data_IF_559622594021
#
_entry.id   IF_559622594021
#
_cell.length_a   1.000
_cell.length_b   1.000
_cell.length_c   1.000
_cell.angle_alpha   90.00
_cell.angle_beta   90.00
_cell.angle_gamma   90.00
#
_symmetry.space_group_name_H-M   'P 1'
#
loop_
_entity.id
_entity.type
_entity.pdbx_description
1 polymer ?
#
# COMPACT_ATOMS: atom_id res chain seq x y z
N UNK A 1 -27.21 -1.29 1.13
CA UNK A 1 -25.89 -0.49 0.65
C UNK A 1 -25.06 0.38 1.18
N UNK A 2 -23.88 0.54 0.96
CA UNK A 2 -23.07 1.45 1.42
C UNK A 2 -23.14 2.66 0.42
N UNK A 3 -22.79 3.70 1.18
CA UNK A 3 -22.89 4.96 -0.02
C UNK A 3 -21.75 4.63 -1.23
N UNK A 4 -20.56 4.25 -1.02
CA UNK A 4 -19.50 3.12 -1.90
C UNK A 4 -19.94 2.42 -2.95
N UNK A 5 -21.06 2.00 -2.05
CA UNK A 5 -21.73 1.23 -3.39
C UNK A 5 -22.02 2.03 -4.63
N UNK A 6 -23.39 2.82 -4.01
CA UNK A 6 -24.23 4.10 -4.80
C UNK A 6 -23.45 4.87 -5.78
N UNK A 7 -22.37 5.30 -5.55
CA UNK A 7 -21.45 6.04 -6.36
C UNK A 7 -20.63 4.98 -7.51
N UNK A 8 -19.99 3.80 -6.96
CA UNK A 8 -19.83 2.63 -7.85
C UNK A 8 -20.74 2.50 -9.07
N UNK A 9 -22.30 2.71 -8.70
CA UNK A 9 -23.14 2.49 -9.51
C UNK A 9 -23.28 3.40 -10.66
N UNK A 10 -23.40 4.53 -9.98
CA UNK A 10 -23.58 5.73 -10.51
C UNK A 10 -22.21 5.90 -11.80
N UNK A 11 -21.35 4.64 -11.86
CA UNK A 11 -20.29 4.77 -12.94
C UNK A 11 -18.93 5.89 -12.36
N UNK A 12 -18.40 5.96 -11.06
CA UNK A 12 -17.57 6.91 -9.97
C UNK A 12 -16.85 5.38 -9.46
N UNK A 13 -15.36 5.63 -10.26
CA UNK A 13 -14.40 4.61 -9.59
C UNK A 13 -13.71 5.26 -8.47
N UNK A 14 -13.69 4.32 -7.32
CA UNK A 14 -13.25 4.88 -5.82
C UNK A 14 -11.78 4.38 -6.18
N UNK A 15 -10.67 5.13 -5.30
CA UNK A 15 -9.63 4.99 -4.81
C UNK A 15 -9.20 5.01 -3.35
N UNK A 16 -8.07 3.98 -3.24
CA UNK A 16 -7.14 4.25 -1.80
C UNK A 16 -6.13 4.99 -1.99
N UNK A 17 -6.25 6.14 -1.30
CA UNK A 17 -4.86 7.28 -1.16
C UNK A 17 -3.91 6.78 -0.14
N UNK A 18 -3.68 5.13 0.21
CA UNK A 18 -2.69 4.70 1.38
C UNK A 18 -2.71 3.74 0.67
N UNK A 19 -1.35 2.81 1.29
CA UNK A 19 -1.14 1.48 0.85
C UNK A 19 0.33 1.40 2.21
N UNK A 20 0.17 0.34 2.81
CA UNK A 20 0.84 -0.24 3.78
C UNK A 20 1.22 -1.77 3.70
N UNK A 21 2.62 -2.38 4.31
CA UNK A 21 2.52 -3.74 3.80
C UNK A 21 1.45 -4.81 4.58
N UNK A 22 1.00 -4.37 5.88
CA UNK A 22 -0.35 -4.82 6.51
C UNK A 22 -1.33 -5.04 5.97
N UNK A 23 -2.10 -3.94 4.87
CA UNK A 23 -2.92 -3.67 3.86
C UNK A 23 -3.13 -4.81 3.20
N UNK A 24 -1.76 -5.10 2.64
CA UNK A 24 -1.66 -6.50 1.48
C UNK A 24 -1.65 -7.52 1.85
N UNK A 25 -1.51 -7.76 3.30
CA UNK A 25 -1.27 -9.41 3.51
C UNK A 25 -1.81 -9.67 4.85
N UNK A 26 -3.04 -8.79 5.36
CA UNK A 26 -3.61 -8.86 6.04
C UNK A 26 -5.13 -9.39 5.49
N UNK A 27 -5.34 -9.41 4.11
CA UNK A 27 -6.92 -9.55 3.59
C UNK A 27 -7.71 -8.01 3.73
N UNK A 28 -6.70 -6.88 4.32
CA UNK A 28 -7.96 -5.70 4.28
C UNK A 28 -7.69 -4.72 2.96
N UNK A 29 -6.90 -5.10 1.97
CA UNK A 29 -7.43 -4.63 0.76
C UNK A 29 -8.21 -5.68 0.23
N UNK A 30 -8.21 -6.92 0.03
CA UNK A 30 -9.74 -7.91 -0.50
C UNK A 30 -10.50 -7.26 0.31
N UNK A 31 -11.23 -6.80 1.29
CA UNK A 31 -12.53 -7.05 2.19
C UNK A 31 -12.60 -5.03 1.48
N UNK A 32 -11.85 -4.00 1.32
CA UNK A 32 -11.66 -2.57 0.44
C UNK A 32 -12.31 -2.81 -1.05
N UNK A 33 -11.65 -3.96 -1.64
CA UNK A 33 -12.89 -3.92 -3.19
C UNK A 33 -13.85 -4.79 -2.93
N UNK A 34 -14.16 -6.25 -2.06
CA UNK A 34 -15.23 -6.90 -2.12
C UNK A 34 -16.05 -6.05 -1.34
N UNK A 35 -16.22 -5.42 -0.35
CA UNK A 35 -17.14 -4.50 0.32
C UNK A 35 -17.36 -3.26 0.43
N UNK A 36 -16.27 -2.00 -0.71
CA UNK A 36 -16.59 -0.77 -0.63
C UNK A 36 -16.19 -0.54 -1.89
N UNK A 37 -16.46 -1.46 -2.62
CA UNK A 37 -16.05 -1.18 -4.59
C UNK A 37 -15.02 -0.35 -4.36
N UNK A 38 -13.84 -0.37 -3.51
CA UNK A 38 -12.34 -0.01 -4.13
C UNK A 38 -12.15 -0.60 -5.45
N UNK A 39 -11.10 0.67 -6.63
CA UNK A 39 -11.37 0.09 -7.97
C UNK A 39 -9.38 0.13 -7.99
N UNK A 40 -8.96 1.45 -7.47
CA UNK A 40 -8.04 1.55 -7.59
C UNK A 40 -7.52 1.87 -6.41
N UNK A 41 -5.89 2.02 -6.50
CA UNK A 41 -5.08 2.53 -4.97
C UNK A 41 -3.79 4.01 -5.86
N UNK A 42 -3.56 4.84 -4.52
CA UNK A 42 -1.78 5.32 -4.88
C UNK A 42 -1.09 5.04 -3.82
N UNK A 43 0.22 5.41 -4.81
CA UNK A 43 1.27 5.82 -3.65
C UNK A 43 2.12 7.24 -3.84
N UNK A 44 3.05 7.53 -3.18
CA UNK A 44 3.64 8.93 -3.15
C UNK A 44 4.85 8.23 -2.04
N UNK A 45 5.82 9.38 -2.71
CA UNK A 45 7.13 9.22 -1.93
C UNK A 45 6.45 9.62 -0.02
N UNK A 46 5.59 10.61 0.26
CA UNK A 46 4.98 10.59 1.24
C UNK A 46 4.38 9.43 2.06
N UNK A 47 3.58 8.91 1.62
CA UNK A 47 2.73 7.92 2.29
C UNK A 47 3.55 6.63 1.79
N UNK A 48 4.80 6.43 1.29
CA UNK A 48 5.77 5.34 1.09
C UNK A 48 6.80 5.29 2.60
N UNK A 49 7.32 6.61 2.71
CA UNK A 49 7.75 7.25 3.93
C UNK A 49 7.01 6.86 5.36
N UNK A 50 5.64 7.46 5.18
CA UNK A 50 4.69 6.68 6.89
C UNK A 50 4.37 5.39 6.84
N UNK A 51 4.56 4.30 5.47
CA UNK A 51 4.61 3.56 5.89
C UNK A 51 5.41 2.57 6.03
N UNK A 52 6.63 2.83 5.88
CA UNK A 52 8.22 2.71 6.53
C UNK A 52 8.53 2.50 7.88
N UNK A 53 8.15 4.49 8.07
CA UNK A 53 8.11 4.70 10.00
C UNK A 53 7.33 4.47 10.46
N UNK A 54 6.09 4.45 10.02
CA UNK A 54 4.94 4.18 11.39
C UNK A 54 4.72 2.74 11.55
N UNK A 55 6.02 1.59 10.99
CA UNK A 55 5.18 0.14 10.85
C UNK A 55 6.69 -0.66 11.63
N UNK A 56 6.43 -1.97 12.03
CA UNK A 56 7.65 -2.68 12.62
C UNK A 56 7.42 -3.66 10.87
N UNK A 57 6.51 -3.73 10.19
CA UNK A 57 6.39 -4.21 9.42
C UNK A 57 7.38 -4.41 8.29
N UNK A 58 8.11 -3.12 8.38
CA UNK A 58 9.50 -3.09 6.95
C UNK A 58 10.93 -3.08 7.85
N UNK A 59 10.34 -3.39 9.11
CA UNK A 59 11.63 -3.45 10.05
C UNK A 59 13.45 -4.92 9.47
N UNK A 60 12.64 -5.78 9.13
CA UNK A 60 13.48 -7.29 9.22
C UNK A 60 14.27 -6.78 7.50
N UNK A 61 13.15 -6.43 6.57
CA UNK A 61 13.74 -5.83 5.09
C UNK A 61 14.65 -5.30 4.84
N UNK A 62 14.51 -4.01 6.64
CA UNK A 62 15.02 -3.02 6.05
C UNK A 62 17.03 -3.17 6.72
N UNK A 63 16.98 -3.96 7.76
CA UNK A 63 17.85 -4.62 8.55
C UNK A 63 18.51 -5.61 7.49
N UNK A 64 17.86 -6.43 6.70
CA UNK A 64 18.47 -7.57 6.08
C UNK A 64 19.06 -6.59 4.93
N UNK A 65 18.51 -5.65 4.07
CA UNK A 65 18.94 -4.78 3.11
C UNK A 65 20.42 -4.16 3.50
N UNK A 66 20.49 -3.53 4.80
CA UNK A 66 21.66 -2.89 4.91
C UNK A 66 22.77 -3.95 5.16
N UNK A 67 22.22 -5.14 6.20
CA UNK A 67 23.17 -6.02 5.94
C UNK A 67 24.26 -6.65 5.10
N UNK A 68 22.76 -6.66 3.73
CA UNK A 68 23.47 -6.55 2.21
C UNK A 68 24.20 -5.82 1.80
N UNK A 69 24.94 -4.47 2.55
CA UNK A 69 25.31 -3.28 1.93
C UNK A 69 24.25 -2.16 1.06
N UNK A 70 23.18 -2.85 1.02
CA UNK A 70 22.20 -2.14 0.16
C UNK A 70 21.90 -0.54 0.94
N UNK A 71 21.68 0.39 0.10
CA UNK A 71 21.73 2.20 0.27
C UNK A 71 20.38 2.03 -0.29
N UNK A 72 19.35 3.19 1.00
CA UNK A 72 18.00 3.71 0.80
C UNK A 72 18.00 3.30 -1.00
N UNK A 73 18.61 4.35 -1.98
CA UNK A 73 18.12 4.89 -2.87
C UNK A 73 18.29 3.43 -4.11
N UNK A 74 19.57 2.82 -3.59
CA UNK A 74 19.67 1.39 -4.59
C UNK A 74 18.20 0.20 -4.22
N UNK A 75 18.00 0.54 -3.57
CA UNK A 75 16.67 -0.79 -3.10
C UNK A 75 15.61 -0.21 -3.89
N UNK A 76 14.97 0.68 -3.69
CA UNK A 76 14.06 1.29 -4.25
C UNK A 76 14.36 1.03 -5.87
N UNK A 77 15.22 1.09 -6.50
CA UNK A 77 15.51 1.15 -7.52
C UNK A 77 15.59 -0.56 -8.31
N UNK A 78 15.53 -1.27 -7.26
CA UNK A 78 15.68 -2.99 -7.31
C UNK A 78 14.74 -3.52 -7.14
N UNK A 79 13.37 -3.28 -6.08
CA UNK A 79 12.30 -3.61 -6.07
C UNK A 79 11.47 -3.34 -7.38
N UNK A 80 11.66 -2.55 -8.46
CA UNK A 80 10.52 -2.07 -9.25
C UNK A 80 10.98 -2.58 -10.78
N UNK A 81 11.79 -4.07 -10.82
CA UNK A 81 12.65 -4.44 -11.63
C UNK A 81 12.35 -5.90 -11.20
#
# INVERSE_FOLDING_TARGET
MTSTHDLHDLGQSLWLDNITRPTLSSGTLKRYVDAFDVTGLTSNPTIYERAISGSVAYHDQVRSSAAAGLHARSNVLRSGA
#
